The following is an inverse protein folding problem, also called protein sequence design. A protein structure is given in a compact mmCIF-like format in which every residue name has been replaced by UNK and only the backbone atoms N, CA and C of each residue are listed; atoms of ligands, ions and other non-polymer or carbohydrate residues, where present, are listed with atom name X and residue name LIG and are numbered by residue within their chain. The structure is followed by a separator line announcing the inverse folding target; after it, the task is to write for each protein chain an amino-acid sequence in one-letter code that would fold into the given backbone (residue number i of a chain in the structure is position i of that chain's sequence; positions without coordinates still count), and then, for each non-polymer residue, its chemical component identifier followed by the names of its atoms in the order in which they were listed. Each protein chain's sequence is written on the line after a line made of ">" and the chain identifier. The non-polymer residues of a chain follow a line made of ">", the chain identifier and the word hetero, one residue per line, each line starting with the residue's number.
data_IF_887172514380
#
_entry.id   IF_887172514380
#
_cell.length_a   1.000
_cell.length_b   1.000
_cell.length_c   1.000
_cell.angle_alpha   90.00
_cell.angle_beta   90.00
_cell.angle_gamma   90.00
#
_symmetry.space_group_name_H-M   'P 1'
#
loop_
_entity.id
_entity.type
_entity.pdbx_description
1 polymer ?
#
# COMPACT_ATOMS: atom_id res chain seq x y z
N UNK A 1 22.24 -70.38 -48.94
CA UNK A 1 23.31 -69.02 -48.44
C UNK A 1 23.02 -68.18 -48.60
N UNK A 2 23.22 -66.96 -47.41
CA UNK A 2 23.04 -65.80 -47.23
C UNK A 2 21.42 -65.61 -46.66
N UNK A 3 21.20 -65.35 -45.41
CA UNK A 3 20.60 -64.61 -44.30
C UNK A 3 21.79 -62.99 -44.60
N UNK A 4 20.56 -62.05 -44.99
CA UNK A 4 21.12 -60.78 -43.33
C UNK A 4 20.26 -59.88 -43.73
N UNK A 5 19.79 -58.93 -42.63
CA UNK A 5 19.70 -57.60 -42.06
C UNK A 5 18.15 -56.94 -42.41
N UNK A 6 16.97 -57.76 -42.45
CA UNK A 6 15.46 -56.83 -42.18
C UNK A 6 15.82 -56.00 -40.55
N UNK A 7 16.66 -55.99 -39.64
CA UNK A 7 16.16 -56.01 -38.31
C UNK A 7 17.02 -54.39 -37.58
N UNK A 8 17.83 -53.60 -38.49
CA UNK A 8 18.48 -52.91 -37.75
C UNK A 8 18.28 -50.99 -38.47
N UNK A 9 17.15 -51.35 -39.30
CA UNK A 9 16.64 -49.86 -39.27
C UNK A 9 15.18 -49.33 -38.57
N UNK A 10 14.45 -50.26 -37.61
CA UNK A 10 13.40 -49.76 -37.22
C UNK A 10 13.76 -49.28 -35.66
N UNK A 11 15.29 -49.74 -34.88
CA UNK A 11 15.63 -49.34 -33.87
C UNK A 11 16.00 -47.66 -33.77
N UNK A 12 16.23 -47.48 -34.86
CA UNK A 12 16.91 -45.84 -35.33
C UNK A 12 16.02 -44.86 -35.32
N UNK A 13 15.18 -45.19 -36.10
CA UNK A 13 14.07 -44.10 -36.41
C UNK A 13 13.12 -43.66 -34.76
N UNK A 14 12.98 -45.12 -33.98
CA UNK A 14 12.34 -44.97 -32.91
C UNK A 14 13.28 -44.26 -32.19
N UNK A 15 14.17 -44.17 -31.94
CA UNK A 15 14.82 -43.09 -30.95
C UNK A 15 15.24 -42.03 -31.45
N UNK A 16 15.26 -41.45 -32.60
CA UNK A 16 14.98 -39.70 -33.29
C UNK A 16 13.74 -39.57 -32.84
N UNK A 17 12.67 -39.99 -33.28
CA UNK A 17 10.84 -39.69 -32.42
C UNK A 17 10.81 -39.59 -31.24
N UNK A 18 11.52 -40.06 -29.86
CA UNK A 18 11.72 -40.25 -29.12
C UNK A 18 12.11 -38.74 -28.24
N UNK A 19 13.54 -38.26 -28.98
CA UNK A 19 13.96 -37.60 -28.43
C UNK A 19 13.52 -35.71 -29.07
N UNK A 20 13.19 -35.98 -29.97
CA UNK A 20 11.77 -34.89 -30.69
C UNK A 20 11.34 -34.23 -29.83
N UNK A 21 10.30 -35.63 -29.15
CA UNK A 21 9.04 -35.77 -28.33
C UNK A 21 9.91 -34.90 -26.50
N UNK A 22 10.78 -34.95 -26.50
CA UNK A 22 11.29 -34.72 -25.38
C UNK A 22 11.75 -33.19 -25.51
N UNK A 23 12.57 -32.83 -26.34
CA UNK A 23 12.69 -31.70 -27.00
C UNK A 23 11.54 -30.41 -27.08
N UNK A 24 10.56 -30.64 -27.58
CA UNK A 24 9.55 -30.17 -27.86
C UNK A 24 8.28 -29.26 -26.54
N UNK A 25 8.73 -30.20 -25.52
CA UNK A 25 7.91 -29.96 -24.58
C UNK A 25 8.53 -29.07 -23.52
N UNK A 26 9.22 -28.70 -23.11
CA UNK A 26 10.44 -27.73 -22.98
C UNK A 26 10.03 -26.43 -23.41
N UNK A 27 8.90 -26.43 -24.00
CA UNK A 27 8.09 -24.42 -23.94
C UNK A 27 8.94 -24.07 -22.52
N UNK A 28 10.92 -23.59 -22.31
CA UNK A 28 10.73 -22.45 -20.94
C UNK A 28 9.40 -22.00 -20.74
N UNK A 29 8.57 -22.66 -19.84
CA UNK A 29 7.69 -21.76 -18.62
C UNK A 29 9.14 -21.08 -17.87
N UNK A 30 9.82 -19.79 -18.32
CA UNK A 30 10.07 -18.71 -18.13
C UNK A 30 8.39 -18.46 -17.03
N UNK A 31 8.83 -18.71 -15.90
CA UNK A 31 7.45 -18.22 -15.54
C UNK A 31 7.49 -16.48 -15.91
N UNK A 32 6.04 -15.91 -16.40
CA UNK A 32 7.09 -14.38 -16.60
C UNK A 32 7.47 -13.62 -15.39
N UNK A 33 8.67 -13.03 -15.43
CA UNK A 33 9.01 -12.28 -13.95
C UNK A 33 8.34 -11.35 -14.13
N UNK A 34 7.69 -11.82 -13.00
CA UNK A 34 6.76 -10.61 -12.54
C UNK A 34 6.81 -9.34 -12.03
N UNK A 35 6.40 -8.28 -13.21
CA UNK A 35 6.56 -7.14 -13.53
C UNK A 35 6.90 -6.60 -11.94
N UNK A 36 7.79 -6.09 -11.17
CA UNK A 36 8.36 -5.89 -10.27
C UNK A 36 7.20 -4.44 -10.03
N UNK A 37 6.79 -4.38 -8.85
CA UNK A 37 5.94 -3.06 -8.71
C UNK A 37 6.30 -2.79 -7.47
N UNK A 38 6.28 -1.22 -7.37
CA UNK A 38 6.64 -0.15 -5.74
C UNK A 38 5.20 -0.74 -5.15
N UNK A 39 6.14 -0.25 -3.81
CA UNK A 39 5.14 -0.42 -2.69
C UNK A 39 4.31 0.73 -2.21
N UNK A 40 3.50 0.95 -1.57
CA UNK A 40 2.33 2.18 -1.66
C UNK A 40 2.56 2.42 -0.34
N UNK A 41 3.10 3.42 0.30
CA UNK A 41 3.16 4.11 1.25
C UNK A 41 1.75 4.94 2.25
N UNK A 42 1.71 4.02 2.99
CA UNK A 42 0.59 3.91 4.12
C UNK A 42 0.79 4.29 5.27
N UNK A 43 -0.48 5.24 6.34
CA UNK A 43 -0.12 5.36 7.56
C UNK A 43 -0.91 4.66 8.01
N UNK A 44 -1.87 3.42 8.72
CA UNK A 44 -2.33 3.04 9.28
C UNK A 44 -2.92 4.05 10.57
N UNK A 45 -3.74 4.73 10.79
CA UNK A 45 -4.78 5.26 11.86
C UNK A 45 -5.42 4.80 12.72
N UNK A 46 -5.90 3.74 12.59
CA UNK A 46 -6.84 2.63 13.74
C UNK A 46 -7.09 1.63 13.24
N UNK A 47 -7.32 0.63 13.43
CA UNK A 47 -8.01 -0.78 13.62
C UNK A 47 -8.84 -0.98 14.74
N UNK A 48 -10.12 -0.34 14.92
CA UNK A 48 -11.31 -0.82 15.56
C UNK A 48 -11.87 -1.80 15.98
N UNK A 49 -11.97 -2.92 17.29
CA UNK A 49 -13.24 -3.55 17.28
C UNK A 49 -14.10 -3.02 18.50
N UNK A 50 -14.98 -3.66 18.72
CA UNK A 50 -16.40 -3.60 19.42
C UNK A 50 -15.65 -2.77 21.22
N UNK A 51 -16.46 -2.41 21.58
CA UNK A 51 -16.37 -1.69 22.79
C UNK A 51 -16.69 -2.93 24.12
N UNK A 52 -17.38 -4.18 23.20
CA UNK A 52 -17.42 -5.14 24.16
C UNK A 52 -16.24 -6.05 24.39
N UNK A 53 -15.40 -6.07 23.04
CA UNK A 53 -13.93 -6.58 23.04
C UNK A 53 -12.93 -5.72 23.92
N UNK A 54 -13.27 -4.00 23.56
CA UNK A 54 -12.34 -3.72 23.93
C UNK A 54 -12.60 -2.88 25.57
N UNK A 55 -12.04 -3.85 26.71
CA UNK A 55 -12.23 -3.98 28.42
C UNK A 55 -11.48 -3.31 28.94
N UNK A 56 -11.53 -3.26 30.42
CA UNK A 56 -10.96 -3.03 31.14
C UNK A 56 -9.07 -3.72 31.95
N UNK A 57 -9.48 -5.23 31.45
CA UNK A 57 -8.28 -5.92 31.43
C UNK A 57 -7.79 -6.50 30.03
N UNK A 58 -8.62 -5.71 28.62
CA UNK A 58 -7.75 -6.46 27.97
C UNK A 58 -8.41 -5.51 26.35
N UNK A 59 -7.10 -4.30 25.58
CA UNK A 59 -7.70 -3.67 24.74
C UNK A 59 -7.41 -4.48 23.35
N UNK A 60 -8.52 -5.18 23.02
CA UNK A 60 -8.47 -5.67 21.69
C UNK A 60 -8.08 -5.31 20.49
N UNK A 61 -8.72 -3.54 20.13
CA UNK A 61 -8.35 -2.89 19.40
C UNK A 61 -6.98 -3.01 19.38
N UNK A 62 -6.17 -2.38 20.46
CA UNK A 62 -4.57 -2.11 20.57
C UNK A 62 -3.77 -3.75 19.86
N UNK A 63 -4.57 -4.82 20.73
CA UNK A 63 -3.92 -5.73 20.05
C UNK A 63 -3.95 -6.51 18.10
N UNK A 64 -5.09 -5.81 17.70
CA UNK A 64 -5.50 -6.24 16.07
C UNK A 64 -4.36 -5.05 15.59
N UNK A 65 -4.24 -4.02 16.21
CA UNK A 65 -3.19 -2.53 15.39
C UNK A 65 -1.62 -3.58 15.41
N UNK A 66 -1.32 -3.75 16.49
CA UNK A 66 -0.14 -4.41 16.69
C UNK A 66 0.02 -5.17 15.80
N UNK A 67 -0.97 -6.31 15.75
CA UNK A 67 -0.47 -7.58 14.72
C UNK A 67 -0.83 -7.20 13.24
N UNK A 68 -1.35 -5.55 13.16
CA UNK A 68 -1.60 -5.51 11.45
C UNK A 68 -0.27 -4.50 10.66
N UNK A 69 0.49 -4.02 11.70
CA UNK A 69 1.77 -3.38 11.25
C UNK A 69 2.44 -4.89 10.97
N UNK A 70 2.52 -5.88 11.73
CA UNK A 70 3.49 -7.19 11.21
C UNK A 70 2.85 -7.78 9.97
N UNK A 71 1.67 -7.62 9.98
CA UNK A 71 0.78 -7.90 8.32
C UNK A 71 0.85 -7.22 7.35
N UNK A 72 1.51 -5.64 7.45
CA UNK A 72 1.58 -4.39 6.80
C UNK A 72 3.41 -5.24 6.02
N UNK A 73 3.93 -5.05 7.03
CA UNK A 73 5.67 -5.73 6.75
C UNK A 73 5.81 -6.50 6.21
N UNK A 74 4.99 -7.51 5.37
CA UNK A 74 4.81 -8.85 5.16
C UNK A 74 4.43 -8.82 3.96
N UNK A 75 3.52 -7.79 3.89
CA UNK A 75 2.88 -7.35 2.13
C UNK A 75 3.96 -6.94 1.33
N UNK A 76 3.77 -7.64 -0.03
CA UNK A 76 4.66 -6.99 -1.16
C UNK A 76 3.96 -5.30 -1.50
N UNK A 77 2.64 -5.35 -1.28
CA UNK A 77 2.56 -4.01 -2.39
C UNK A 77 2.03 -2.91 -1.55
N UNK A 78 2.65 -2.71 0.03
CA UNK A 78 2.14 -1.84 0.60
C UNK A 78 3.16 -1.95 1.96
N UNK A 79 3.53 -0.02 2.25
CA UNK A 79 4.24 -0.17 3.63
C UNK A 79 4.01 0.72 4.15
N UNK A 80 4.15 0.83 5.47
CA UNK A 80 3.65 1.57 6.42
C UNK A 80 4.96 2.44 7.03
N UNK A 81 5.06 3.98 7.07
CA UNK A 81 5.65 4.90 7.07
C UNK A 81 5.55 5.31 8.19
N UNK A 82 6.33 4.86 9.41
CA UNK A 82 6.11 5.85 10.45
C UNK A 82 6.62 7.34 11.19
N UNK A 83 7.71 7.45 10.08
CA UNK A 83 8.38 8.43 10.37
C UNK A 83 8.79 9.36 8.54
N UNK A 84 7.89 10.05 8.94
CA UNK A 84 8.04 11.38 7.72
C UNK A 84 9.42 12.63 8.27
N UNK A 85 10.23 13.27 7.36
CA UNK A 85 10.40 14.41 7.87
C UNK A 85 9.49 15.54 8.24
N UNK A 86 9.75 15.67 9.40
CA UNK A 86 8.72 17.22 9.33
C UNK A 86 8.89 18.26 9.02
N UNK A 87 8.28 19.14 8.49
CA UNK A 87 7.60 20.57 7.81
C UNK A 87 8.60 20.98 8.53
N UNK A 88 8.93 20.75 9.57
CA UNK A 88 9.76 22.23 10.44
C UNK A 88 11.52 21.79 10.39
N UNK A 89 11.84 20.34 9.74
CA UNK A 89 13.36 20.22 9.29
C UNK A 89 13.33 20.54 7.81
N UNK A 90 12.37 20.86 7.38
CA UNK A 90 12.55 20.94 5.63
C UNK A 90 12.50 22.31 5.41
N UNK A 91 12.01 23.26 6.29
CA UNK A 91 11.89 24.56 6.44
C UNK A 91 13.44 25.41 6.10
N UNK A 92 14.19 24.52 7.67
CA UNK A 92 15.43 24.97 7.40
C UNK A 92 16.42 24.93 5.90
N UNK A 93 16.25 23.76 5.33
CA UNK A 93 17.30 23.41 3.76
C UNK A 93 15.85 24.64 2.86
N UNK A 94 14.60 24.78 2.92
CA UNK A 94 13.77 25.32 2.24
C UNK A 94 14.48 26.88 2.12
N UNK A 95 14.39 27.09 3.54
CA UNK A 95 14.59 28.59 3.64
C UNK A 95 15.75 29.42 3.31
N UNK A 96 16.84 28.53 2.49
CA UNK A 96 18.31 28.44 1.54
C UNK A 96 17.75 28.40 -0.02
N UNK A 97 16.94 28.20 -0.12
CA UNK A 97 16.29 28.09 -1.59
C UNK A 97 15.48 28.51 -1.97
N UNK A 98 14.84 29.76 -1.67
CA UNK A 98 13.57 30.63 -1.68
C UNK A 98 12.11 30.23 -1.90
N UNK A 99 11.77 30.12 -0.87
CA UNK A 99 10.34 29.32 -0.95
C UNK A 99 9.17 30.65 -2.24
N UNK A 100 9.31 31.00 -2.98
CA UNK A 100 8.60 31.06 -4.13
C UNK A 100 7.28 31.30 -3.66
N UNK A 101 6.28 31.85 -3.07
CA UNK A 101 5.09 32.82 -2.87
C UNK A 101 4.70 33.08 -4.71
N UNK A 102 4.36 32.32 -5.28
CA UNK A 102 3.46 32.90 -6.87
C UNK A 102 2.44 33.27 -6.49
N UNK A 103 2.63 34.76 -6.65
CA UNK A 103 1.41 35.78 -6.98
C UNK A 103 0.30 35.20 -8.18
N UNK A 104 -0.61 34.50 -8.07
CA UNK A 104 -1.75 34.29 -9.00
C UNK A 104 -1.57 35.46 -10.04
N UNK A 105 -1.28 34.69 -11.50
CA UNK A 105 -2.06 36.04 -12.54
C UNK A 105 -3.46 35.63 -12.68
N UNK A 106 -3.86 36.51 -13.40
CA UNK A 106 -5.38 36.92 -13.22
C UNK A 106 -6.25 35.92 -14.06
N UNK A 107 -5.63 35.43 -15.19
CA UNK A 107 -5.93 34.31 -15.94
C UNK A 107 -6.68 32.81 -15.30
N UNK A 108 -5.25 32.48 -14.44
CA UNK A 108 -5.53 31.40 -13.14
C UNK A 108 -7.00 31.23 -12.45
N UNK A 109 -7.40 32.62 -12.22
CA UNK A 109 -8.65 33.45 -11.37
C UNK A 109 -9.40 32.72 -11.45
N UNK A 110 -9.66 33.43 -13.12
CA UNK A 110 -10.92 33.20 -14.19
C UNK A 110 -11.51 31.78 -14.04
N UNK A 111 -10.50 31.02 -14.69
CA UNK A 111 -10.95 29.58 -14.65
C UNK A 111 -11.60 28.87 -13.20
N UNK A 112 -10.97 29.11 -11.86
CA UNK A 112 -11.13 28.76 -10.59
C UNK A 112 -12.85 29.29 -10.23
N UNK A 113 -12.93 30.34 -10.67
CA UNK A 113 -14.46 31.01 -10.69
C UNK A 113 -15.19 30.74 -11.69
N UNK A 114 -15.04 29.86 -12.95
CA UNK A 114 -15.89 29.12 -13.60
C UNK A 114 -16.19 28.14 -13.50
N UNK A 115 -15.10 27.52 -12.46
CA UNK A 115 -15.52 25.84 -11.84
C UNK A 115 -16.37 26.16 -10.51
N UNK A 116 -16.60 26.89 -9.81
CA UNK A 116 -16.51 27.59 -8.11
C UNK A 116 -17.28 28.79 -8.24
N UNK A 117 -18.42 28.88 -8.93
CA UNK A 117 -19.38 30.17 -8.99
C UNK A 117 -19.72 31.22 -7.97
N UNK A 118 -19.57 30.32 -6.41
CA UNK A 118 -20.41 30.64 -4.93
C UNK A 118 -18.84 30.86 -4.44
N UNK A 119 -18.22 30.95 -5.02
CA UNK A 119 -16.77 30.30 -4.22
C UNK A 119 -16.47 32.06 -3.96
N UNK A 120 -16.34 32.23 -2.12
CA UNK A 120 -15.40 33.88 -2.33
C UNK A 120 -13.99 33.83 -2.17
N UNK A 121 -13.56 34.54 -2.99
CA UNK A 121 -12.14 34.55 -3.32
C UNK A 121 -11.24 34.74 -2.16
N UNK A 122 -11.61 34.96 -0.94
CA UNK A 122 -10.71 35.09 0.24
C UNK A 122 -10.97 33.95 0.72
N UNK A 123 -11.01 33.35 0.50
CA UNK A 123 -11.13 31.09 1.05
C UNK A 123 -10.72 30.44 0.61
N UNK A 124 -10.05 30.98 -0.59
CA UNK A 124 -9.17 29.70 -1.04
C UNK A 124 -7.65 30.93 -1.61
N UNK A 125 -6.73 29.71 -1.62
CA UNK A 125 -5.12 30.12 -1.71
C UNK A 125 -4.67 28.97 -3.14
N UNK A 126 -4.13 29.68 -3.75
CA UNK A 126 -3.30 28.62 -5.27
C UNK A 126 -2.03 29.16 -4.11
N UNK A 127 -1.46 28.35 -4.23
CA UNK A 127 0.26 28.05 -3.84
C UNK A 127 0.99 27.15 -4.44
N UNK A 128 2.16 27.78 -4.90
CA UNK A 128 3.22 26.27 -4.69
C UNK A 128 3.65 25.95 -3.48
N UNK A 129 3.14 26.26 -2.19
CA UNK A 129 3.95 25.71 -1.34
C UNK A 129 3.35 24.01 -0.84
N UNK A 130 4.49 23.19 -1.33
CA UNK A 130 4.32 21.98 -1.03
C UNK A 130 4.49 21.42 0.07
N UNK A 131 5.49 21.83 0.99
CA UNK A 131 6.39 21.76 2.33
C UNK A 131 5.05 20.76 3.04
N UNK A 132 4.50 20.44 2.79
CA UNK A 132 3.56 19.63 3.73
C UNK A 132 3.38 18.67 3.26
N UNK A 133 3.15 18.18 1.80
CA UNK A 133 3.34 17.30 0.92
C UNK A 133 3.95 16.20 1.05
N UNK A 134 5.17 16.98 1.13
CA UNK A 134 6.49 15.63 1.46
C UNK A 134 6.64 14.81 2.17
N UNK A 135 5.30 15.06 3.35
CA UNK A 135 5.45 14.38 4.95
C UNK A 135 3.89 13.42 4.97
N UNK A 136 3.34 13.42 3.93
CA UNK A 136 1.82 12.51 4.14
C UNK A 136 2.60 11.23 3.30
N UNK A 137 1.11 10.02 3.91
CA UNK A 137 1.79 9.25 3.44
C UNK A 137 0.84 9.44 1.26
N UNK A 138 0.61 8.52 1.08
CA UNK A 138 -0.05 8.16 -0.42
C UNK A 138 -1.47 8.19 0.36
N UNK A 139 -1.91 7.08 1.04
CA UNK A 139 -2.71 6.69 1.71
C UNK A 139 -3.56 6.91 3.05
N UNK A 140 -4.34 6.97 4.15
CA UNK A 140 -4.71 6.70 5.22
C UNK A 140 -5.59 5.18 5.30
N UNK A 141 -5.28 4.55 6.31
CA UNK A 141 -6.06 3.32 6.30
C UNK A 141 -6.58 3.46 7.66
N UNK A 142 -7.80 2.69 7.71
CA UNK A 142 -8.66 2.55 9.15
C UNK A 142 -9.28 1.23 8.74
N UNK A 143 -9.37 0.47 9.61
CA UNK A 143 -10.02 -0.85 9.90
C UNK A 143 -10.94 -0.60 10.89
N UNK A 144 -11.83 -1.91 10.46
CA UNK A 144 -12.79 -1.66 11.94
C UNK A 144 -13.62 -3.29 12.06
N UNK A 145 -13.20 -4.17 12.68
CA UNK A 145 -13.45 -5.36 12.93
C UNK A 145 -15.41 -5.12 13.25
N UNK A 146 -16.20 -5.43 12.54
CA UNK A 146 -17.16 -5.66 12.68
C UNK A 146 -18.13 -6.86 12.98
N UNK A 147 -17.70 -7.85 13.29
CA UNK A 147 -18.01 -9.05 13.55
C UNK A 147 -16.77 -10.07 14.39
N UNK A 148 -16.93 -10.45 15.55
CA UNK A 148 -15.57 -11.88 15.89
C UNK A 148 -17.31 -13.02 16.23
N UNK A 149 -17.45 -14.06 15.99
CA UNK A 149 -18.24 -15.05 16.17
C UNK A 149 -17.93 -16.41 16.26
N UNK A 150 -18.00 -16.90 17.56
CA UNK A 150 -17.70 -18.21 17.59
C UNK A 150 -18.93 -19.03 17.83
N UNK A 151 -18.70 -20.07 17.00
CA UNK A 151 -19.79 -21.66 16.72
C UNK A 151 -19.57 -22.82 17.33
N UNK A 152 -20.08 -23.39 17.55
CA UNK A 152 -19.97 -24.70 17.58
C UNK A 152 -20.97 -25.65 16.83
N UNK A 153 -21.40 -26.43 15.89
CA UNK A 153 -21.88 -26.60 14.79
C UNK A 153 -22.71 -25.30 14.09
N UNK A 154 -24.06 -25.02 14.31
CA UNK A 154 -24.68 -24.05 13.96
C UNK A 154 -25.30 -22.82 14.81
N UNK A 155 -24.43 -23.31 15.73
CA UNK A 155 -25.31 -22.38 17.34
C UNK A 155 -24.13 -21.62 17.52
N UNK A 156 -24.43 -20.24 17.58
CA UNK A 156 -23.84 -19.35 17.96
C UNK A 156 -23.10 -19.10 19.31
N UNK A 157 -22.22 -19.55 19.87
CA UNK A 157 -21.61 -19.45 21.37
C UNK A 157 -21.01 -18.25 22.07
N UNK A 158 -20.59 -17.82 21.26
CA UNK A 158 -20.02 -16.28 21.03
C UNK A 158 -19.74 -15.35 20.89
N UNK A 159 -19.86 -14.38 20.54
CA UNK A 159 -19.43 -12.98 19.96
C UNK A 159 -19.89 -12.18 19.78
N UNK A 160 -19.72 -10.67 18.81
CA UNK A 160 -20.67 -9.41 18.36
C UNK A 160 -20.51 -9.43 17.09
N UNK A 161 -21.73 -8.67 16.97
CA UNK A 161 -22.09 -8.38 15.54
C UNK A 161 -22.71 -6.80 15.72
N UNK A 162 -23.01 -6.35 14.55
CA UNK A 162 -23.52 -5.06 14.52
C UNK A 162 -25.13 -4.90 15.31
N UNK A 163 -25.79 -5.83 15.49
CA UNK A 163 -26.95 -6.17 16.06
C UNK A 163 -27.02 -6.70 17.85
N UNK A 164 -26.17 -7.03 18.15
CA UNK A 164 -26.39 -8.64 19.56
C UNK A 164 -24.69 -8.59 20.09
N UNK A 165 -24.73 -8.60 21.16
CA UNK A 165 -23.72 -9.28 22.05
C UNK A 165 -24.22 -10.63 22.35
N UNK A 166 -23.49 -11.41 22.24
CA UNK A 166 -23.37 -13.23 22.51
C UNK A 166 -22.52 -13.19 23.53
N UNK A 167 -22.64 -13.80 25.09
CA UNK A 167 -21.81 -14.22 26.23
C UNK A 167 -22.57 -15.39 26.30
N UNK A 168 -21.18 -16.81 26.48
CA UNK A 168 -21.36 -17.91 26.59
C UNK A 168 -22.07 -18.09 28.43
N UNK A 169 -23.07 -18.57 28.94
CA UNK A 169 -23.30 -18.30 30.26
C UNK A 169 -22.71 -19.84 30.72
N UNK A 170 -21.88 -20.84 30.48
CA UNK A 170 -21.73 -22.64 30.77
C UNK A 170 -20.42 -22.42 30.49
N UNK A 171 -20.19 -23.52 31.58
CA UNK A 171 -18.58 -23.50 31.68
C UNK A 171 -18.05 -24.96 30.72
N UNK A 172 -18.95 -25.06 29.76
CA UNK A 172 -18.34 -26.06 29.37
C UNK A 172 -18.79 -25.30 27.41
N UNK A 173 -17.22 -24.29 27.17
CA UNK A 173 -17.29 -24.04 25.71
C UNK A 173 -16.72 -25.09 24.95
N UNK A 174 -17.87 -25.07 23.49
CA UNK A 174 -16.71 -25.96 22.41
C UNK A 174 -16.88 -24.91 21.37
N UNK A 175 -15.89 -25.10 20.67
CA UNK A 175 -16.03 -24.24 19.35
C UNK A 175 -15.62 -24.81 18.07
N UNK A 176 -16.38 -24.95 17.02
CA UNK A 176 -15.77 -25.92 16.15
C UNK A 176 -15.48 -24.90 14.98
N UNK A 177 -15.93 -23.61 15.15
CA UNK A 177 -15.96 -22.58 14.03
C UNK A 177 -15.59 -21.09 14.26
N UNK A 178 -14.70 -20.40 14.15
CA UNK A 178 -14.84 -18.83 13.97
C UNK A 178 -14.98 -18.24 12.61
N UNK A 179 -15.78 -16.90 12.49
CA UNK A 179 -16.06 -16.21 11.52
C UNK A 179 -15.70 -14.49 12.25
N UNK A 180 -15.05 -13.84 11.34
CA UNK A 180 -14.75 -12.82 11.39
C UNK A 180 -15.19 -11.65 10.16
N UNK A 181 -16.04 -10.75 10.51
CA UNK A 181 -16.09 -10.13 9.46
C UNK A 181 -15.54 -8.51 9.76
N UNK A 182 -14.47 -8.18 8.69
CA UNK A 182 -13.96 -6.79 8.86
C UNK A 182 -13.89 -5.77 7.68
N UNK A 183 -14.16 -4.49 8.12
CA UNK A 183 -14.15 -3.27 6.95
C UNK A 183 -12.61 -2.69 6.65
N UNK A 184 -12.18 -2.34 5.72
CA UNK A 184 -11.02 -1.65 5.68
C UNK A 184 -11.72 -0.36 5.07
N UNK A 185 -11.19 1.00 4.94
CA UNK A 185 -11.34 1.78 4.05
C UNK A 185 -9.83 2.85 4.27
N UNK A 186 -9.52 3.22 2.72
CA UNK A 186 -8.43 4.01 2.46
C UNK A 186 -9.03 5.55 2.32
N UNK A 187 -8.26 6.82 2.77
CA UNK A 187 -8.79 7.50 2.68
C UNK A 187 -7.85 8.67 2.10
N UNK A 188 -7.64 9.30 1.03
CA UNK A 188 -7.07 10.45 1.11
C UNK A 188 -6.18 11.31 1.67
N UNK A 189 -4.93 11.13 2.19
CA UNK A 189 -4.48 12.12 3.04
C UNK A 189 -4.76 14.17 3.02
N UNK A 190 -5.21 14.00 1.97
CA UNK A 190 -5.72 15.46 1.71
C UNK A 190 -6.22 16.01 1.63
N UNK A 191 -7.47 15.39 1.26
CA UNK A 191 -9.25 15.86 0.85
C UNK A 191 -9.74 15.42 2.00
N UNK A 192 -9.23 13.82 2.97
CA UNK A 192 -10.07 13.13 3.50
C UNK A 192 -10.94 12.18 2.89
N UNK A 193 -10.93 12.15 1.80
CA UNK A 193 -12.05 11.46 0.37
C UNK A 193 -12.00 10.26 0.89
N UNK A 194 -12.50 9.04 0.89
CA UNK A 194 -12.74 8.42 1.03
C UNK A 194 -12.62 7.69 -0.77
N UNK A 195 -11.39 6.96 -0.74
CA UNK A 195 -10.98 6.40 -2.28
C UNK A 195 -11.16 4.62 -2.34
N UNK A 196 -11.68 4.12 -1.08
CA UNK A 196 -11.59 2.54 -1.53
C UNK A 196 -11.96 2.13 -0.34
N UNK A 197 -13.17 1.16 -0.22
CA UNK A 197 -13.74 0.46 1.05
C UNK A 197 -13.77 -1.17 0.57
N UNK A 198 -13.26 -2.38 1.56
CA UNK A 198 -13.75 -3.23 1.44
C UNK A 198 -14.27 -4.15 2.84
N UNK A 199 -14.97 -4.98 2.16
CA UNK A 199 -15.71 -5.84 3.57
C UNK A 199 -14.95 -7.48 3.20
N UNK A 200 -14.07 -7.71 4.01
CA UNK A 200 -13.31 -8.83 4.35
C UNK A 200 -14.59 -10.33 5.68
N UNK A 201 -14.84 -11.50 4.97
CA UNK A 201 -15.15 -12.00 5.45
C UNK A 201 -14.30 -13.27 6.01
N UNK A 202 -14.00 -13.76 7.00
CA UNK A 202 -13.20 -14.74 7.11
C UNK A 202 -13.31 -15.59 8.31
N UNK A 203 -13.31 -17.03 7.57
CA UNK A 203 -13.76 -18.31 8.42
C UNK A 203 -12.66 -19.27 8.73
N UNK A 204 -12.45 -19.37 10.14
CA UNK A 204 -11.84 -21.07 10.23
C UNK A 204 -12.33 -21.85 10.96
N UNK A 205 -12.11 -23.01 10.96
CA UNK A 205 -13.27 -24.59 10.94
C UNK A 205 -12.47 -25.34 11.59
N UNK A 206 -10.98 -25.22 11.66
CA UNK A 206 -10.11 -26.37 12.15
C UNK A 206 -9.74 -26.65 13.62
N UNK A 207 -10.58 -26.53 14.56
CA UNK A 207 -10.73 -26.65 16.09
C UNK A 207 -10.27 -27.82 16.63
N UNK A 208 -9.52 -28.47 16.42
CA UNK A 208 -9.60 -29.58 16.36
C UNK A 208 -9.09 -30.52 18.13
N UNK A 209 -9.30 -29.22 18.80
CA UNK A 209 -9.71 -29.40 20.59
C UNK A 209 -10.36 -28.54 21.19
N UNK A 210 -11.77 -29.56 21.78
CA UNK A 210 -12.64 -28.54 22.37
C UNK A 210 -11.45 -27.64 23.62
N UNK A 211 -11.84 -26.94 23.65
CA UNK A 211 -10.96 -25.65 24.99
C UNK A 211 -12.41 -25.48 26.20
N UNK A 212 -12.05 -26.66 27.05
CA UNK A 212 -13.06 -25.78 28.13
C UNK A 212 -12.65 -24.71 28.91
N UNK A 213 -12.68 -23.61 28.60
CA UNK A 213 -12.32 -22.29 29.52
C UNK A 213 -13.75 -22.28 30.53
N UNK A 214 -13.84 -22.16 31.76
CA UNK A 214 -14.18 -22.04 33.06
C UNK A 214 -14.55 -19.88 32.40
N UNK A 215 -15.31 -19.84 31.84
CA UNK A 215 -15.82 -18.51 31.72
C UNK A 215 -16.92 -18.31 32.95
N UNK A 216 -16.52 -17.77 34.01
CA UNK A 216 -16.94 -17.05 34.72
C UNK A 216 -17.66 -15.93 34.75
N UNK A 217 -18.00 -14.85 35.36
CA UNK A 217 -18.20 -13.56 35.54
C UNK A 217 -17.28 -12.72 34.36
N UNK A 218 -17.61 -13.24 33.12
CA UNK A 218 -16.41 -13.34 31.86
C UNK A 218 -15.85 -11.83 31.72
N UNK A 219 -14.38 -11.22 31.83
CA UNK A 219 -13.98 -10.56 30.51
C UNK A 219 -13.09 -11.09 29.58
N UNK A 220 -13.27 -10.78 28.17
CA UNK A 220 -12.31 -11.67 27.09
C UNK A 220 -10.70 -11.07 27.84
N UNK A 221 -9.97 -12.32 28.00
CA UNK A 221 -8.79 -11.61 28.40
C UNK A 221 -8.09 -12.02 27.35
N UNK A 222 -6.28 -12.02 27.52
CA UNK A 222 -5.57 -12.08 27.12
C UNK A 222 -5.02 -14.09 26.24
N UNK A 223 -5.40 -14.74 27.58
CA UNK A 223 -5.58 -16.20 27.43
C UNK A 223 -6.57 -16.89 26.27
N UNK A 224 -7.95 -15.78 27.03
CA UNK A 224 -8.76 -16.57 25.62
C UNK A 224 -8.34 -16.51 24.17
N UNK A 225 -8.22 -14.96 24.31
CA UNK A 225 -7.52 -14.77 22.56
C UNK A 225 -6.32 -15.48 22.02
N UNK A 226 -5.21 -15.57 23.23
CA UNK A 226 -4.54 -16.59 22.67
C UNK A 226 -4.50 -18.11 22.06
N UNK A 227 -5.71 -18.46 23.46
CA UNK A 227 -5.99 -20.47 23.46
C UNK A 227 -7.01 -20.68 22.47
N UNK A 228 -7.73 -19.24 22.22
CA UNK A 228 -9.00 -19.61 20.96
C UNK A 228 -8.74 -20.07 19.78
N UNK A 229 -7.71 -19.89 18.90
CA UNK A 229 -7.14 -19.44 17.68
C UNK A 229 -8.07 -17.88 17.50
N UNK A 230 -8.34 -17.63 18.27
CA UNK A 230 -9.08 -15.97 18.17
C UNK A 230 -7.38 -15.06 17.29
N UNK A 231 -6.79 -15.30 17.98
CA UNK A 231 -5.58 -14.39 17.01
C UNK A 231 -4.90 -15.01 15.76
N UNK A 232 -5.08 -16.18 15.39
CA UNK A 232 -5.06 -17.04 14.68
C UNK A 232 -5.86 -16.53 13.35
N UNK A 233 -7.47 -16.39 13.75
CA UNK A 233 -8.97 -15.90 12.54
C UNK A 233 -8.35 -14.23 12.63
N UNK A 234 -8.11 -13.48 13.24
CA UNK A 234 -7.84 -12.30 13.35
C UNK A 234 -6.32 -11.69 12.35
N UNK A 235 -5.32 -12.46 12.89
CA UNK A 235 -4.45 -12.57 11.58
C UNK A 235 -4.67 -12.88 9.95
N UNK A 236 -5.10 -13.63 10.14
CA UNK A 236 -5.92 -14.50 8.66
C UNK A 236 -6.82 -12.96 8.57
N UNK A 237 -8.00 -12.39 8.83
CA UNK A 237 -8.77 -11.89 8.69
C UNK A 237 -8.01 -9.87 7.83
N UNK A 238 -6.89 -9.78 8.99
CA UNK A 238 -6.22 -8.66 8.63
C UNK A 238 -5.36 -9.14 7.42
N UNK A 239 -4.71 -9.82 6.87
CA UNK A 239 -3.99 -10.19 5.80
C UNK A 239 -5.05 -10.51 4.63
N UNK A 240 -6.15 -10.99 4.61
CA UNK A 240 -7.41 -10.78 3.83
C UNK A 240 -7.85 -9.49 3.01
N UNK A 241 -7.94 -8.74 4.69
CA UNK A 241 -8.14 -7.51 4.11
C UNK A 241 -7.55 -6.20 3.74
N UNK A 242 -5.85 -6.75 4.08
CA UNK A 242 -5.28 -6.07 3.29
C UNK A 242 -5.06 -6.19 1.82
N UNK A 243 -5.14 -7.61 1.31
CA UNK A 243 -5.07 -8.00 -0.13
C UNK A 243 -6.09 -7.49 -0.84
N UNK A 244 -7.40 -7.33 -0.33
CA UNK A 244 -8.90 -7.04 -1.00
C UNK A 244 -8.47 -5.58 -0.74
N UNK A 245 -8.19 -4.91 0.10
CA UNK A 245 -7.90 -2.83 -0.22
C UNK A 245 -6.64 -3.02 -1.04
N UNK A 246 -5.84 -3.44 -0.75
CA UNK A 246 -4.52 -3.42 -2.04
C UNK A 246 -5.27 -3.36 -3.10
N UNK A 247 -5.70 -4.61 -3.77
CA UNK A 247 -6.16 -5.17 -5.04
C UNK A 247 -7.16 -3.78 -5.58
N UNK A 248 -8.12 -3.62 -4.52
CA UNK A 248 -9.21 -2.39 -5.08
C UNK A 248 -8.50 -1.26 -5.37
N UNK A 249 -7.30 -0.79 -4.41
CA UNK A 249 -6.32 0.24 -4.67
C UNK A 249 -5.78 0.39 -5.92
N UNK A 250 -5.12 -0.93 -6.51
CA UNK A 250 -4.25 -1.38 -7.82
C UNK A 250 -5.49 -0.78 -8.54
N UNK A 251 -6.66 -1.17 -8.78
CA UNK A 251 -7.73 -1.14 -9.68
C UNK A 251 -8.17 0.09 -9.98
N UNK A 252 -7.60 1.45 -8.97
CA UNK A 252 -8.16 2.85 -9.28
C UNK A 252 -7.25 3.57 -10.57
N UNK A 253 -7.51 3.84 -11.52
CA UNK A 253 -6.88 4.36 -12.65
C UNK A 253 -6.05 5.99 -12.34
N UNK A 254 -6.45 6.41 -11.12
CA UNK A 254 -5.80 7.64 -10.37
C UNK A 254 -5.21 7.57 -9.36
N UNK A 255 -4.69 5.83 -9.19
CA UNK A 255 -4.05 5.47 -8.14
C UNK A 255 -2.69 5.39 -8.54
N UNK A 256 -1.69 5.47 -9.33
CA UNK A 256 -0.70 5.19 -9.68
C UNK A 256 0.29 5.70 -8.49
N UNK A 257 1.82 4.49 -8.22
CA UNK A 257 2.33 4.72 -7.20
C UNK A 257 3.14 6.26 -7.57
N UNK A 258 3.11 7.00 -6.85
CA UNK A 258 3.76 8.06 -6.53
C UNK A 258 4.53 8.50 -5.16
N UNK A 259 5.38 9.63 -5.85
CA UNK A 259 6.71 10.31 -4.35
C UNK A 259 6.68 11.59 -4.25
N UNK A 260 7.38 12.35 -3.85
CA UNK A 260 7.63 14.04 -3.77
C UNK A 260 9.01 13.94 -3.79
N UNK A 261 9.53 15.35 -4.41
CA UNK A 261 10.36 15.84 -4.17
C UNK A 261 10.87 16.04 -2.89
N UNK A 262 12.31 15.92 -2.33
CA UNK A 262 12.68 17.06 -1.02
C UNK A 262 13.65 17.54 -1.06
N UNK A 263 14.31 17.84 -2.05
CA UNK A 263 15.28 18.50 -2.12
C UNK A 263 16.24 18.69 -3.72
N UNK A 264 15.88 19.69 -3.86
CA UNK A 264 15.68 19.82 -5.71
C UNK A 264 17.37 20.47 -6.13
N UNK A 265 18.07 20.18 -6.52
CA UNK A 265 19.42 21.01 -7.26
C UNK A 265 19.44 20.97 -8.56
N UNK A 266 20.35 21.73 -9.35
CA UNK A 266 20.54 21.91 -10.90
C UNK A 266 20.42 20.76 -11.53
N UNK A 267 20.98 19.40 -11.16
CA UNK A 267 21.63 18.22 -11.66
C UNK A 267 20.52 16.93 -10.89
N UNK A 268 20.23 17.42 -9.63
CA UNK A 268 19.94 16.35 -8.67
C UNK A 268 19.23 16.69 -8.26
N UNK A 269 18.15 15.37 -7.37
CA UNK A 269 17.01 15.90 -6.71
C UNK A 269 16.74 15.06 -5.77
N UNK A 270 16.32 14.86 -4.54
CA UNK A 270 16.18 13.65 -3.66
C UNK A 270 14.39 13.42 -3.52
N UNK A 271 14.34 12.47 -3.73
CA UNK A 271 12.76 11.84 -3.08
C UNK A 271 12.74 11.37 -2.05
N UNK A 272 11.10 11.69 -1.62
CA UNK A 272 10.88 10.68 -0.88
C UNK A 272 10.90 8.84 -0.55
N UNK A 273 10.98 8.02 -0.10
CA UNK A 273 11.36 6.95 -0.83
C UNK A 273 12.52 6.58 -1.30
N UNK A 274 12.71 5.13 -0.44
CA UNK A 274 13.89 4.36 -1.39
C UNK A 274 13.56 2.46 -0.96
N UNK A 275 14.66 2.28 -0.80
CA UNK A 275 14.61 0.71 -0.77
C UNK A 275 12.99 0.16 -0.37
N UNK A 276 12.86 0.94 0.73
CA UNK A 276 11.48 0.21 1.62
C UNK A 276 10.57 0.19 0.88
N UNK A 277 10.27 0.99 -0.47
CA UNK A 277 8.91 1.46 -1.28
C UNK A 277 9.47 0.06 -2.66
N UNK A 278 10.76 -0.38 -2.57
CA UNK A 278 10.97 -1.25 -3.66
C UNK A 278 11.85 -0.13 -4.97
N UNK A 279 12.03 0.89 -4.43
CA UNK A 279 13.04 1.70 -5.43
C UNK A 279 14.36 1.28 -5.97
N UNK A 280 15.14 1.01 -7.01
CA UNK A 280 16.33 0.38 -7.33
C UNK A 280 17.03 1.72 -7.93
N UNK A 281 18.48 1.42 -7.91
CA UNK A 281 19.40 2.32 -8.96
C UNK A 281 18.44 2.03 -10.24
N UNK A 282 18.73 3.15 -11.13
CA UNK A 282 18.25 2.35 -12.63
C UNK A 282 16.98 3.06 -12.57
N UNK A 283 16.26 2.88 -12.18
CA UNK A 283 14.97 3.39 -11.72
C UNK A 283 14.49 4.88 -12.11
N UNK A 284 13.41 4.80 -13.30
CA UNK A 284 13.19 6.30 -14.00
C UNK A 284 11.68 6.83 -13.44
N UNK A 285 12.38 8.16 -12.85
CA UNK A 285 11.09 8.80 -12.67
C UNK A 285 10.53 10.00 -13.47
N UNK A 286 9.14 10.23 -13.83
CA UNK A 286 8.58 11.34 -14.18
C UNK A 286 8.62 12.85 -12.92
N UNK A 287 8.95 13.72 -13.10
CA UNK A 287 8.49 14.69 -11.88
C UNK A 287 7.85 15.96 -12.89
N UNK A 288 7.07 16.27 -11.95
CA UNK A 288 6.10 17.45 -12.28
C UNK A 288 5.59 18.50 -11.01
N UNK A 289 6.13 19.98 -11.50
CA UNK A 289 6.02 20.94 -10.69
C UNK A 289 4.10 21.00 -10.67
N UNK A 290 4.02 21.12 -9.51
CA UNK A 290 2.52 20.77 -9.27
C UNK A 290 1.95 22.50 -8.56
N UNK A 291 0.56 23.17 -9.21
CA UNK A 291 -0.25 24.18 -7.94
C UNK A 291 -0.93 23.62 -7.68
N UNK A 292 -1.15 24.08 -6.10
CA UNK A 292 -1.97 23.35 -4.96
C UNK A 292 -3.22 24.56 -4.68
N UNK A 293 -4.21 23.68 -4.94
CA UNK A 293 -5.82 24.77 -4.27
C UNK A 293 -6.04 24.17 -2.87
N UNK A 294 -5.80 25.20 -2.20
CA UNK A 294 -6.15 25.35 -1.17
C UNK A 294 -7.23 26.16 0.01
N UNK A 295 -7.97 25.62 0.71
CA UNK A 295 -9.05 25.94 1.67
C UNK A 295 -8.01 26.40 2.83
N UNK A 296 -8.19 27.96 3.13
CA UNK A 296 -7.42 28.22 4.65
C UNK A 296 -5.71 28.19 4.03
N UNK A 297 -4.75 28.60 4.70
CA UNK A 297 -3.37 28.85 4.33
C UNK A 297 -2.69 27.85 4.36
N UNK A 298 -1.56 27.96 2.84
CA UNK A 298 -1.31 26.23 2.90
C UNK A 298 -0.45 25.98 3.54
N UNK A 299 -0.32 24.64 3.90
CA UNK A 299 -0.08 23.88 4.99
C UNK A 299 0.00 24.48 6.66
N UNK A 300 -1.60 25.14 6.72
CA UNK A 300 -1.89 25.19 8.14
C UNK A 300 -2.42 24.26 8.56
N UNK A 301 -2.40 24.72 10.14
CA UNK A 301 -3.42 23.96 10.88
C UNK A 301 -4.85 23.97 10.44
N UNK A 302 -5.48 22.63 9.94
CA UNK A 302 -7.28 23.28 9.56
C UNK A 302 -7.24 23.29 8.36
N UNK A 303 -5.70 23.42 7.22
CA UNK A 303 -6.23 23.73 5.81
C UNK A 303 -6.55 22.48 5.48
N UNK A 304 -7.37 22.08 4.40
CA UNK A 304 -8.03 21.56 3.63
C UNK A 304 -7.40 21.96 2.31
N UNK A 305 -6.61 20.33 1.33
CA UNK A 305 -6.32 20.47 -0.29
C UNK A 305 -7.38 20.32 -1.11
N UNK A 306 -8.01 20.93 -1.53
CA UNK A 306 -9.09 21.12 -2.67
C UNK A 306 -8.49 20.02 -3.71
N UNK A 307 -7.63 20.39 -4.45
CA UNK A 307 -7.11 20.13 -5.67
C UNK A 307 -5.30 20.31 -5.92
N UNK A 308 -4.89 20.02 -7.16
CA UNK A 308 -3.67 20.11 -7.82
C UNK A 308 -3.69 20.00 -9.33
N UNK A 309 -2.84 20.79 -9.94
CA UNK A 309 -2.60 20.61 -11.61
C UNK A 309 -1.24 20.91 -11.65
N UNK A 310 -1.00 19.77 -12.30
CA UNK A 310 0.99 20.27 -12.67
C UNK A 310 1.05 21.40 -13.92
N UNK A 311 1.70 22.23 -13.84
CA UNK A 311 1.76 22.86 -14.38
C UNK A 311 3.28 23.16 -15.18
N UNK A 312 3.55 21.55 -15.45
CA UNK A 312 4.60 21.08 -16.08
C UNK A 312 4.68 20.80 -17.28
N UNK A 313 4.73 21.73 -18.72
CA UNK A 313 4.05 20.88 -20.16
C UNK A 313 4.94 19.66 -20.69
N UNK A 314 6.38 19.36 -20.10
CA UNK A 314 6.72 18.22 -20.22
C UNK A 314 7.91 17.90 -18.61
N UNK A 315 7.58 16.86 -18.51
CA UNK A 315 7.97 16.22 -17.14
C UNK A 315 9.60 15.91 -17.35
N UNK A 316 10.06 16.42 -16.42
CA UNK A 316 11.88 16.03 -15.90
C UNK A 316 11.70 14.56 -15.06
N UNK A 317 12.80 13.97 -16.71
CA UNK A 317 13.05 12.54 -16.13
C UNK A 317 14.24 12.50 -15.13
N UNK A 318 13.90 11.57 -13.85
CA UNK A 318 14.88 11.38 -13.34
C UNK A 318 15.11 10.02 -13.48
N UNK A 319 17.11 9.40 -12.93
CA UNK A 319 16.98 8.36 -12.83
C UNK A 319 17.41 7.87 -11.53
N UNK A 320 16.99 7.15 -10.85
CA UNK A 320 17.45 6.68 -9.26
C UNK A 320 19.19 6.16 -9.62
N UNK A 321 20.27 7.12 -8.82
CA UNK A 321 21.35 6.94 -8.80
C UNK A 321 22.02 6.06 -7.69
N UNK A 322 20.89 6.25 -6.03
CA UNK A 322 21.06 5.83 -4.83
C UNK A 322 19.60 5.44 -4.42
N UNK A 323 19.53 4.54 -3.88
CA UNK A 323 18.33 3.90 -3.36
C UNK A 323 18.52 3.69 -1.73
N UNK A 324 18.45 4.61 -0.89
CA UNK A 324 18.74 4.26 0.25
C UNK A 324 17.44 3.97 1.10
N UNK A 325 17.65 3.65 2.19
CA UNK A 325 16.55 3.40 2.83
C UNK A 325 15.36 3.69 2.95
N UNK A 326 15.40 5.22 3.04
CA UNK A 326 13.79 6.13 3.42
C UNK A 326 13.79 6.86 2.41
N UNK A 327 15.28 7.36 1.04
CA UNK A 327 15.30 8.59 0.31
C UNK A 327 15.87 8.18 -0.59
N UNK A 328 15.77 8.56 -2.03
CA UNK A 328 16.48 8.03 -3.24
C UNK A 328 17.29 9.29 -3.55
N UNK A 329 18.45 9.49 -4.21
CA UNK A 329 19.22 10.22 -4.77
C UNK A 329 19.05 9.76 -6.15
N UNK A 330 18.34 11.07 -6.98
CA UNK A 330 18.71 10.68 -8.35
C UNK A 330 18.99 11.71 -9.34
N UNK A 331 19.41 11.92 -10.27
CA UNK A 331 20.08 12.86 -11.46
C UNK A 331 19.23 13.10 -12.22
N UNK A 332 19.39 14.34 -12.31
CA UNK A 332 18.09 14.49 -13.52
C UNK A 332 18.95 14.29 -14.83
N UNK A 333 18.04 13.80 -15.96
CA UNK A 333 18.56 13.12 -17.43
C UNK A 333 18.63 14.09 -18.31
N UNK A 334 17.60 15.60 -18.63
CA UNK A 334 17.03 16.39 -19.10
C UNK A 334 16.64 17.86 -18.16
N UNK A 335 17.95 18.08 -18.01
CA UNK A 335 18.20 19.46 -17.25
C UNK A 335 17.81 20.68 -18.13
N UNK A 336 17.14 21.59 -17.90
CA UNK A 336 16.51 22.49 -18.15
C UNK A 336 17.43 24.21 -17.82
N UNK A 337 17.56 25.21 -18.51
CA UNK A 337 17.92 26.35 -17.83
C UNK A 337 17.11 27.15 -17.14
N UNK A 338 15.57 27.26 -18.42
CA UNK A 338 14.75 28.44 -17.71
C UNK A 338 13.47 27.90 -16.90
N UNK A 339 13.68 26.19 -16.30
CA UNK A 339 13.25 25.85 -15.59
C UNK A 339 13.43 25.36 -14.53
N UNK A 340 12.53 25.11 -13.24
CA UNK A 340 13.41 24.30 -12.61
C UNK A 340 13.01 23.42 -11.22
N UNK A 341 12.87 21.80 -10.92
CA UNK A 341 12.44 21.25 -9.92
C UNK A 341 12.03 21.90 -9.00
N UNK A 342 10.70 21.94 -8.26
CA UNK A 342 10.04 22.41 -7.00
C UNK A 342 10.81 21.75 -6.01
N UNK A 343 10.06 21.88 -4.90
CA UNK A 343 10.32 21.18 -3.55
C UNK A 343 9.06 20.54 -3.70
N UNK A 344 8.49 19.27 -3.02
CA UNK A 344 7.45 19.08 -2.96
C UNK A 344 6.77 18.57 -4.77
N UNK A 345 7.40 18.75 -5.46
CA UNK A 345 6.83 18.12 -6.95
C UNK A 345 6.55 16.91 -6.86
N UNK A 346 5.52 16.66 -7.89
CA UNK A 346 4.98 15.27 -8.31
C UNK A 346 5.91 14.44 -8.94
N UNK A 347 6.19 13.10 -8.22
CA UNK A 347 7.15 12.32 -9.15
C UNK A 347 6.43 10.80 -9.24
N UNK A 348 6.22 10.42 -10.51
CA UNK A 348 5.61 9.10 -10.85
C UNK A 348 6.29 7.94 -11.67
N UNK A 349 5.80 6.97 -11.21
CA UNK A 349 6.86 5.93 -12.42
C UNK A 349 6.93 6.50 -13.35
N UNK A 350 8.10 6.26 -14.57
CA UNK A 350 8.08 6.24 -15.80
C UNK A 350 8.85 4.71 -16.38
N UNK A 351 9.73 4.23 -15.73
CA UNK A 351 10.28 3.09 -16.32
C UNK A 351 10.74 2.56 -15.12
N UNK A 352 10.66 1.27 -14.71
CA UNK A 352 11.41 0.35 -13.50
C UNK A 352 12.49 -0.28 -13.97
N UNK A 353 13.74 -0.53 -13.89
CA UNK A 353 14.88 -0.88 -14.23
C UNK A 353 14.72 -2.46 -13.89
N UNK A 354 14.74 -3.19 -14.94
CA UNK A 354 14.72 -4.89 -14.69
C UNK A 354 16.58 -5.40 -14.93
N UNK A 355 16.77 -6.24 -13.80
CA UNK A 355 17.94 -7.00 -13.66
C UNK A 355 18.08 -7.73 -15.02
N UNK A 356 18.92 -7.30 -15.77
CA UNK A 356 19.09 -8.58 -17.11
C UNK A 356 19.27 -9.73 -16.55
N UNK A 357 18.70 -10.91 -16.51
CA UNK A 357 18.55 -12.65 -16.24
C UNK A 357 20.08 -12.72 -17.04
N UNK A 358 20.86 -13.12 -15.97
CA UNK A 358 22.08 -13.78 -16.03
C UNK A 358 22.13 -15.11 -16.80
N UNK A 359 22.70 -14.92 -18.25
CA UNK A 359 22.66 -16.08 -19.25
C UNK A 359 23.27 -17.58 -18.71
N UNK A 360 23.68 -17.56 -17.43
CA UNK A 360 24.36 -18.59 -16.34
C UNK A 360 23.37 -19.32 -16.16
N UNK A 361 21.82 -19.45 -16.31
CA UNK A 361 21.13 -20.09 -15.66
C UNK A 361 20.55 -21.09 -16.81
N UNK A 362 20.58 -20.19 -17.90
CA UNK A 362 20.17 -21.27 -19.41
C UNK A 362 20.98 -22.03 -19.72
N UNK A 363 21.88 -22.62 -18.41
CA UNK A 363 22.36 -24.27 -18.68
C UNK A 363 22.61 -25.02 -17.86
N UNK A 364 21.33 -25.95 -17.15
CA UNK A 364 21.53 -26.20 -16.08
C UNK A 364 20.18 -27.19 -16.65
#
# INVERSE_FOLDING_TARGET
>A
MSNINGKKLLSVAALMSLAVLTMANQQCKQEPVKARSLKKNVQVLKVEASSFLDNAGFNFSEVAQSQFSGVIFEEESMFERNIYPKPEQLTQAAAATGMQKATVEDKQMVQLKTWFPTMKASDVELSRDSSCLVSRPQHFLYGKINSLEAYSGAALQFGFNSTAVQIPLTAKFKMDKMRMDLSFHAYDPWSSQQMAATNSAVTKTDYSVGFGIDLGIIHIGPEFYRVTGMAETVLKGLKQSLADISAKLKSLDRQEWHTRVLISRDNYVVIVGGAELGLKKGDRLKVENEVHDWMGAPCGEGSTLLGSVSVTNDPWIIEVEDAGDLMSKARVLNPREDDSIEVGALTRVSTLYVEPVSATQAKK
#
